data_IF_230668504422
#
_entry.id   IF_230668504422
#
_cell.length_a   1.000
_cell.length_b   1.000
_cell.length_c   1.000
_cell.angle_alpha   90.00
_cell.angle_beta   90.00
_cell.angle_gamma   90.00
#
_symmetry.space_group_name_H-M   'P 1'
#
loop_
_entity.id
_entity.type
_entity.pdbx_description
1 polymer ?
#
# COMPACT_ATOMS: atom_id res chain seq x y z
N UNK A 1 25.33 9.67 -1.81
CA UNK A 1 24.56 8.62 -2.55
C UNK A 1 23.65 9.27 -3.37
N UNK A 2 23.77 8.98 -4.69
CA UNK A 2 23.08 9.27 -5.75
C UNK A 2 21.36 9.21 -5.31
N UNK A 3 20.97 10.46 -5.28
CA UNK A 3 19.39 10.88 -5.37
C UNK A 3 18.57 9.45 -6.42
N UNK A 4 17.79 8.32 -5.34
CA UNK A 4 17.65 7.31 -6.81
C UNK A 4 15.83 8.54 -7.40
N UNK A 5 15.99 8.16 -8.41
CA UNK A 5 14.55 8.75 -9.18
C UNK A 5 13.43 7.96 -9.27
N UNK A 6 12.27 8.92 -9.08
CA UNK A 6 10.93 8.39 -8.98
C UNK A 6 10.32 7.57 -9.60
N UNK A 7 11.45 7.06 -11.15
CA UNK A 7 11.01 6.26 -12.21
C UNK A 7 11.58 4.72 -11.49
N UNK A 8 12.45 4.97 -11.02
CA UNK A 8 13.00 3.69 -10.39
C UNK A 8 12.33 2.76 -9.65
N UNK A 9 12.51 1.56 -10.02
CA UNK A 9 11.10 0.10 -9.40
C UNK A 9 11.59 0.38 -7.68
N UNK A 10 12.80 0.31 -7.25
CA UNK A 10 13.05 0.78 -5.77
C UNK A 10 13.25 2.03 -5.44
N UNK A 11 12.49 2.83 -6.25
CA UNK A 11 12.17 4.56 -5.28
C UNK A 11 11.39 4.23 -3.89
N UNK A 12 11.51 4.88 -2.99
CA UNK A 12 11.06 4.84 -1.91
C UNK A 12 10.88 6.31 -1.03
N UNK A 13 10.23 6.68 -0.36
CA UNK A 13 10.22 7.98 -0.02
C UNK A 13 9.39 7.92 1.71
N UNK A 14 9.88 8.56 2.54
CA UNK A 14 9.50 8.69 3.81
C UNK A 14 9.25 10.73 3.94
N UNK A 15 8.21 10.43 5.01
CA UNK A 15 7.34 11.98 4.68
C UNK A 15 7.79 12.39 6.31
N UNK A 16 8.03 13.64 6.36
CA UNK A 16 8.19 14.41 8.16
C UNK A 16 6.88 14.61 8.35
N UNK A 17 5.61 14.97 7.73
CA UNK A 17 4.80 15.75 7.21
C UNK A 17 3.24 15.29 7.01
N UNK A 18 2.46 15.53 7.33
CA UNK A 18 1.19 15.28 6.36
C UNK A 18 1.16 16.18 5.01
N UNK A 19 1.67 17.54 5.43
CA UNK A 19 1.20 18.60 4.15
C UNK A 19 2.60 17.86 3.51
N UNK A 20 3.59 17.72 3.27
CA UNK A 20 5.01 16.64 2.71
C UNK A 20 4.06 15.86 1.62
N UNK A 21 3.24 14.92 2.25
CA UNK A 21 3.08 13.61 1.83
C UNK A 21 1.89 14.70 0.58
N UNK A 22 1.05 15.06 1.28
CA UNK A 22 0.14 15.39 0.53
C UNK A 22 0.33 16.53 -0.51
N UNK A 23 1.50 17.09 -0.74
CA UNK A 23 1.97 17.45 -1.72
C UNK A 23 2.57 16.82 -2.80
N UNK A 24 3.41 15.81 -2.20
CA UNK A 24 3.90 14.67 -2.92
C UNK A 24 2.82 14.06 -3.68
N UNK A 25 1.95 13.21 -3.08
CA UNK A 25 0.79 12.78 -3.77
C UNK A 25 0.41 13.61 -4.69
N UNK A 26 0.03 14.91 -3.87
CA UNK A 26 -0.89 15.29 -5.67
C UNK A 26 0.47 16.14 -6.94
N UNK A 27 1.10 15.79 -6.61
CA UNK A 27 2.64 16.10 -7.96
C UNK A 27 2.40 14.92 -8.39
N UNK A 28 2.69 14.08 -7.79
CA UNK A 28 2.61 12.44 -8.32
C UNK A 28 0.91 12.13 -9.23
N UNK A 29 -0.46 12.43 -8.86
CA UNK A 29 -1.71 12.33 -9.41
C UNK A 29 -1.67 13.03 -10.40
N UNK A 30 -0.85 14.39 -10.89
CA UNK A 30 -0.77 15.10 -11.98
C UNK A 30 0.28 14.26 -13.34
N UNK A 31 1.46 13.66 -12.78
CA UNK A 31 2.08 13.06 -13.57
C UNK A 31 1.93 11.56 -13.83
N UNK A 32 0.52 11.23 -13.35
CA UNK A 32 -0.03 10.05 -13.69
C UNK A 32 -1.02 9.56 -14.33
N UNK A 33 -1.58 8.88 -15.32
CA UNK A 33 -2.63 8.64 -15.70
C UNK A 33 -3.28 7.20 -16.09
N UNK A 34 -4.43 7.29 -16.09
CA UNK A 34 -5.31 6.13 -16.18
C UNK A 34 -5.73 6.27 -17.73
N UNK A 35 -5.35 4.88 -18.53
CA UNK A 35 -6.02 4.44 -19.54
C UNK A 35 -7.08 3.40 -19.86
N UNK A 36 -7.98 3.56 -20.52
CA UNK A 36 -8.96 2.39 -21.02
C UNK A 36 -8.81 2.17 -22.10
N UNK A 37 -8.36 1.01 -22.37
CA UNK A 37 -8.18 0.28 -23.60
C UNK A 37 -9.31 -1.53 -23.18
N UNK A 38 -9.55 -1.63 -24.55
CA UNK A 38 -9.53 -3.79 -24.62
C UNK A 38 -8.93 -4.20 -24.64
N UNK A 39 -8.63 -4.86 -23.54
CA UNK A 39 -7.84 -5.87 -23.24
C UNK A 39 -6.98 -6.64 -24.42
N UNK A 40 -7.74 -6.98 -25.09
CA UNK A 40 -7.09 -7.77 -26.09
C UNK A 40 -6.21 -6.89 -27.42
N UNK A 41 -6.34 -5.64 -26.92
CA UNK A 41 -5.69 -4.42 -27.58
C UNK A 41 -4.08 -4.57 -26.99
N UNK A 42 -3.76 -4.77 -25.85
CA UNK A 42 -2.92 -4.75 -25.18
C UNK A 42 -1.43 -6.04 -25.88
N UNK A 43 -0.44 -5.34 -25.58
CA UNK A 43 0.41 -6.15 -26.34
C UNK A 43 2.12 -5.73 -25.27
N UNK A 44 2.57 -7.10 -24.58
CA UNK A 44 3.61 -6.93 -23.84
C UNK A 44 4.89 -7.48 -24.62
N UNK A 45 6.32 -6.55 -25.04
CA UNK A 45 7.42 -6.46 -25.62
C UNK A 45 8.28 -6.58 -25.17
N UNK A 46 9.43 -7.64 -25.56
CA UNK A 46 10.76 -7.67 -24.92
C UNK A 46 11.43 -5.65 -25.15
N UNK A 47 11.78 -5.41 -24.13
CA UNK A 47 12.27 -4.32 -24.00
C UNK A 47 13.67 -3.81 -24.81
N UNK A 48 14.05 -4.62 -25.60
CA UNK A 48 15.19 -4.81 -26.31
C UNK A 48 15.10 -4.14 -27.53
N UNK A 49 13.69 -4.44 -27.81
CA UNK A 49 13.41 -4.00 -29.53
C UNK A 49 12.43 -2.86 -29.32
N UNK A 50 12.44 -2.28 -28.42
CA UNK A 50 11.78 -1.07 -28.37
C UNK A 50 12.73 -0.07 -27.04
N UNK A 51 13.71 0.13 -27.08
CA UNK A 51 14.85 0.49 -25.95
C UNK A 51 15.27 2.57 -26.99
N UNK A 52 15.41 1.83 -28.05
CA UNK A 52 15.92 3.40 -28.58
C UNK A 52 14.60 4.29 -28.78
N UNK A 53 13.11 3.46 -29.37
CA UNK A 53 12.18 4.51 -29.06
C UNK A 53 11.66 5.30 -28.02
N UNK A 54 11.76 4.61 -27.03
CA UNK A 54 12.04 4.74 -25.58
C UNK A 54 12.84 5.68 -25.43
N UNK A 55 13.94 6.08 -25.36
CA UNK A 55 15.03 6.50 -25.18
C UNK A 55 15.24 7.91 -25.89
N UNK A 56 14.44 7.94 -27.45
CA UNK A 56 14.19 8.82 -27.95
C UNK A 56 13.04 9.86 -27.72
N UNK A 57 11.71 9.41 -27.30
CA UNK A 57 10.92 9.87 -27.02
C UNK A 57 11.01 10.51 -25.14
N UNK A 58 11.79 10.16 -24.52
CA UNK A 58 12.02 10.65 -22.67
C UNK A 58 12.57 11.81 -23.26
N UNK A 59 11.50 12.32 -21.85
CA UNK A 59 11.91 13.46 -21.40
C UNK A 59 12.98 13.35 -20.10
N UNK A 60 13.88 14.79 -20.40
CA UNK A 60 15.39 14.85 -19.45
C UNK A 60 15.16 14.10 -18.26
N UNK A 61 13.69 14.22 -17.60
CA UNK A 61 13.56 13.53 -16.08
C UNK A 61 13.17 12.45 -16.04
N UNK A 62 13.12 11.82 -17.12
CA UNK A 62 12.77 10.12 -17.05
C UNK A 62 14.35 9.79 -17.61
N UNK A 63 15.58 10.77 -17.70
CA UNK A 63 16.76 9.73 -17.95
C UNK A 63 17.50 8.72 -17.56
N UNK A 64 17.79 7.46 -17.81
CA UNK A 64 17.98 5.97 -16.95
C UNK A 64 16.90 5.23 -16.85
N UNK A 65 15.47 5.35 -17.11
CA UNK A 65 14.00 4.91 -17.38
C UNK A 65 14.46 3.47 -18.04
N UNK A 66 15.47 3.35 -19.09
CA UNK A 66 15.23 2.04 -20.10
C UNK A 66 16.30 1.17 -18.91
N UNK A 67 17.56 1.86 -18.75
CA UNK A 67 18.41 1.16 -17.91
C UNK A 67 17.74 0.49 -16.89
N UNK A 68 17.02 1.03 -15.73
CA UNK A 68 16.47 0.65 -14.76
C UNK A 68 15.10 -0.35 -15.17
N UNK A 69 14.41 -0.23 -16.17
CA UNK A 69 13.57 -1.61 -16.97
C UNK A 69 14.29 -2.43 -17.10
N UNK A 70 15.54 -2.54 -17.68
CA UNK A 70 16.34 -3.28 -17.98
C UNK A 70 16.69 -4.52 -16.86
N UNK A 71 17.07 -3.86 -15.57
CA UNK A 71 17.75 -4.24 -14.31
C UNK A 71 16.47 -5.09 -13.56
N UNK A 72 15.29 -4.82 -13.92
CA UNK A 72 14.32 -5.27 -13.86
C UNK A 72 13.07 -6.14 -14.15
N UNK A 73 12.22 -5.53 -14.86
CA UNK A 73 11.31 -6.76 -15.57
C UNK A 73 11.81 -6.82 -16.84
N UNK A 74 12.56 -6.04 -17.93
CA UNK A 74 12.79 -6.16 -18.92
C UNK A 74 11.95 -6.06 -20.08
N UNK A 75 10.55 -5.43 -19.77
CA UNK A 75 9.19 -5.61 -20.50
C UNK A 75 8.58 -4.17 -20.50
N UNK A 76 7.89 -4.54 -21.57
CA UNK A 76 7.55 -2.74 -22.15
C UNK A 76 5.79 -3.11 -22.48
N UNK A 77 5.14 -2.70 -21.89
CA UNK A 77 3.26 -2.71 -22.81
C UNK A 77 2.94 -1.45 -23.79
N UNK A 78 2.81 -1.92 -24.90
CA UNK A 78 2.23 -1.59 -25.91
C UNK A 78 1.07 -1.19 -25.68
N UNK A 79 0.93 0.11 -25.81
CA UNK A 79 -0.84 0.79 -25.57
C UNK A 79 -0.93 1.33 -26.99
N UNK A 80 -1.65 1.32 -28.36
CA UNK A 80 -2.11 1.80 -29.25
C UNK A 80 -0.57 1.93 -29.69
N UNK A 81 -0.61 3.62 -30.10
CA UNK A 81 1.12 3.71 -30.79
C UNK A 81 1.98 3.37 -29.45
N UNK A 82 1.75 4.06 -28.22
CA UNK A 82 2.92 4.39 -27.38
C UNK A 82 3.26 2.84 -26.74
N UNK A 83 4.36 3.08 -26.45
CA UNK A 83 5.23 2.07 -25.35
C UNK A 83 5.55 2.45 -24.21
N UNK A 84 5.16 2.28 -23.21
CA UNK A 84 5.48 2.15 -21.44
C UNK A 84 6.34 1.23 -20.87
N UNK A 85 7.55 1.44 -20.82
CA UNK A 85 7.98 0.72 -19.83
C UNK A 85 7.40 0.11 -18.31
N UNK A 86 7.39 -1.23 -18.45
CA UNK A 86 6.58 -2.06 -17.36
C UNK A 86 7.51 -1.84 -15.83
N UNK A 87 6.44 -1.45 -14.88
CA UNK A 87 7.24 -1.51 -13.44
C UNK A 87 6.86 -2.80 -12.83
N UNK A 88 8.42 -3.29 -11.93
CA UNK A 88 7.95 -4.96 -11.46
C UNK A 88 6.51 -4.94 -10.44
N UNK A 89 5.49 -3.79 -10.27
CA UNK A 89 4.74 -3.92 -9.33
C UNK A 89 3.62 -4.21 -10.31
N UNK A 90 3.78 -4.21 -11.51
CA UNK A 90 2.71 -3.87 -12.36
C UNK A 90 2.24 -5.41 -12.81
N UNK A 91 3.64 -6.76 -13.16
CA UNK A 91 3.86 -8.13 -13.53
C UNK A 91 2.09 -8.53 -12.98
N UNK A 92 2.66 -8.48 -11.58
CA UNK A 92 1.14 -9.42 -11.01
C UNK A 92 -0.30 -8.97 -11.42
N UNK A 93 -0.68 -7.53 -11.99
CA UNK A 93 -1.52 -7.07 -12.40
C UNK A 93 -1.86 -7.60 -13.74
N UNK A 94 -1.19 -7.41 -14.75
CA UNK A 94 -1.21 -7.99 -15.84
C UNK A 94 -1.56 -9.38 -15.84
N UNK A 95 -0.49 -10.46 -15.61
CA UNK A 95 -0.95 -11.73 -15.34
C UNK A 95 -2.51 -12.28 -14.77
N UNK A 96 -2.31 -11.27 -13.70
CA UNK A 96 -4.15 -11.39 -12.98
C UNK A 96 -5.06 -11.09 -14.44
N UNK A 97 -4.88 -10.21 -15.71
CA UNK A 97 -5.73 -9.60 -16.29
C UNK A 97 -5.75 -10.40 -17.39
N UNK A 98 -4.76 -11.06 -17.59
CA UNK A 98 -4.35 -12.00 -18.67
C UNK A 98 -5.20 -13.88 -18.02
N UNK A 99 -5.58 -13.29 -17.09
CA UNK A 99 -5.97 -14.99 -16.41
C UNK A 99 -4.82 -16.17 -16.06
N UNK A 100 -4.20 -15.65 -15.58
CA UNK A 100 -2.53 -16.33 -15.74
C UNK A 100 -2.39 -16.30 -13.65
N UNK A 101 -1.94 -17.33 -13.60
CA UNK A 101 -1.74 -17.80 -11.79
C UNK A 101 -0.89 -18.50 -11.98
N UNK A 102 0.50 -18.48 -11.32
CA UNK A 102 1.56 -19.35 -10.75
C UNK A 102 2.80 -18.45 -11.20
N UNK A 103 3.58 -19.03 -10.83
CA UNK A 103 5.41 -18.67 -10.67
C UNK A 103 6.44 -19.63 -12.10
N UNK A 104 5.78 -20.19 -12.71
CA UNK A 104 6.13 -21.22 -13.74
C UNK A 104 6.90 -19.86 -14.94
N UNK A 105 6.05 -19.08 -15.25
CA UNK A 105 6.14 -18.37 -15.97
C UNK A 105 7.31 -17.26 -16.13
N UNK A 106 8.13 -17.15 -14.87
CA UNK A 106 9.28 -16.25 -14.85
C UNK A 106 10.38 -16.87 -15.15
N UNK A 107 10.61 -18.09 -15.52
CA UNK A 107 11.88 -18.99 -15.72
C UNK A 107 11.94 -19.25 -17.19
N UNK A 108 10.81 -17.91 -17.86
CA UNK A 108 10.99 -18.17 -19.62
C UNK A 108 12.02 -17.42 -19.89
N UNK A 109 12.23 -16.96 -21.01
CA UNK A 109 13.54 -16.00 -21.64
C UNK A 109 11.92 -15.37 -21.85
N UNK A 110 12.65 -13.50 -22.00
CA UNK A 110 11.56 -12.68 -21.94
C UNK A 110 10.61 -12.98 -23.35
N UNK A 111 11.07 -13.04 -24.27
CA UNK A 111 10.39 -12.96 -25.55
C UNK A 111 9.28 -14.24 -25.19
N UNK A 112 9.80 -15.31 -24.54
CA UNK A 112 8.32 -16.25 -24.80
C UNK A 112 7.80 -15.81 -24.23
N UNK A 113 8.36 -15.19 -22.82
CA UNK A 113 7.36 -14.98 -21.66
C UNK A 113 6.16 -13.50 -22.38
N UNK A 114 6.83 -12.92 -22.93
CA UNK A 114 5.57 -12.08 -23.41
C UNK A 114 4.82 -12.48 -24.26
N UNK A 115 5.52 -13.62 -25.51
CA UNK A 115 4.77 -14.12 -26.33
C UNK A 115 3.21 -14.97 -25.44
N UNK A 116 3.40 -15.58 -24.54
CA UNK A 116 2.43 -16.62 -23.69
C UNK A 116 1.28 -15.48 -23.25
N UNK A 117 2.14 -14.35 -22.36
CA UNK A 117 0.80 -13.43 -22.17
C UNK A 117 0.16 -12.80 -22.79
N UNK A 118 0.91 -12.59 -24.03
CA UNK A 118 -0.23 -11.87 -25.01
C UNK A 118 -0.83 -12.66 -25.97
N UNK A 119 -0.83 -14.20 -25.95
CA UNK A 119 -1.98 -14.69 -26.34
C UNK A 119 -2.94 -14.78 -25.09
N UNK A 120 -2.83 -15.01 -24.12
CA UNK A 120 -3.58 -15.00 -22.87
C UNK A 120 -4.40 -13.80 -23.19
N UNK A 121 -4.03 -12.15 -23.36
CA UNK A 121 -4.62 -11.03 -23.19
C UNK A 121 -5.59 -11.11 -24.62
N UNK A 122 -5.42 -11.73 -25.82
CA UNK A 122 -6.07 -11.73 -27.09
C UNK A 122 -7.06 -11.90 -26.71
N UNK A 123 -7.40 -13.09 -25.31
CA UNK A 123 -8.93 -14.01 -25.62
C UNK A 123 -9.50 -13.48 -24.07
N UNK A 124 -8.40 -12.46 -23.40
CA UNK A 124 -9.26 -12.12 -22.07
C UNK A 124 -10.26 -10.66 -22.90
N UNK A 125 -11.43 -11.18 -21.99
CA UNK A 125 -13.06 -10.20 -22.23
C UNK A 125 -12.26 -8.84 -21.60
N UNK A 126 -13.37 -7.83 -21.82
CA UNK A 126 -13.54 -6.74 -21.33
C UNK A 126 -12.19 -5.76 -21.68
N UNK A 127 -12.43 -4.47 -20.53
CA UNK A 127 -11.18 -3.59 -21.16
C UNK A 127 -10.65 -3.70 -20.12
N UNK A 128 -9.36 -3.24 -19.95
CA UNK A 128 -8.27 -3.10 -18.97
C UNK A 128 -8.22 -1.38 -18.76
N UNK A 129 -8.28 -1.04 -17.68
CA UNK A 129 -7.96 0.12 -16.87
C UNK A 129 -6.32 -0.02 -16.48
N UNK A 130 -5.43 0.79 -17.01
CA UNK A 130 -4.13 0.94 -16.97
C UNK A 130 -3.76 2.00 -16.39
N UNK A 131 -2.82 2.05 -15.71
CA UNK A 131 -2.08 2.84 -14.79
C UNK A 131 -0.66 3.17 -15.28
N UNK A 132 -0.20 4.49 -15.49
CA UNK A 132 1.18 5.01 -16.26
C UNK A 132 1.30 5.98 -14.98
N UNK A 133 2.54 6.17 -14.21
CA UNK A 133 2.79 6.91 -13.35
C UNK A 133 4.43 7.15 -13.33
N UNK A 134 5.14 7.97 -13.29
CA UNK A 134 6.30 8.39 -13.68
C UNK A 134 7.33 7.72 -14.55
N UNK A 135 6.38 7.92 -15.92
CA UNK A 135 7.24 7.46 -16.79
C UNK A 135 6.56 5.84 -16.94
N UNK A 136 6.40 5.06 -16.32
CA UNK A 136 6.37 3.60 -16.18
C UNK A 136 4.87 3.17 -15.66
N UNK A 137 3.96 1.91 -16.58
CA UNK A 137 3.09 1.13 -16.12
C UNK A 137 3.58 0.35 -14.82
N UNK A 138 2.78 1.07 -14.10
CA UNK A 138 2.59 0.34 -12.66
C UNK A 138 1.17 -0.62 -12.56
N UNK A 139 0.09 -0.46 -12.98
CA UNK A 139 -0.92 -1.68 -12.70
C UNK A 139 -1.67 -1.52 -14.09
N UNK A 140 -2.32 -2.84 -14.23
CA UNK A 140 -2.99 -3.35 -15.43
C UNK A 140 -4.60 -4.38 -14.86
N UNK A 141 -5.57 -3.04 -14.16
CA UNK A 141 -6.85 -3.80 -13.88
C UNK A 141 -7.87 -4.15 -14.75
N UNK A 142 -8.93 -4.66 -14.30
CA UNK A 142 -10.08 -4.73 -15.16
C UNK A 142 -10.56 -3.26 -15.29
N UNK A 143 -11.57 -2.75 -16.32
CA UNK A 143 -11.82 -2.18 -16.50
C UNK A 143 -13.38 -1.68 -16.36
N UNK A 144 -13.82 -2.52 -16.02
CA UNK A 144 -15.36 -1.84 -15.13
C UNK A 144 -15.32 -1.81 -13.37
N UNK A 145 -15.98 -1.40 -13.11
CA UNK A 145 -16.18 -0.85 -11.40
C UNK A 145 -16.11 -2.39 -10.51
N UNK A 146 -16.64 -3.54 -11.17
CA UNK A 146 -16.75 -4.34 -10.43
C UNK A 146 -15.10 -5.20 -10.36
N UNK A 147 -14.15 -4.43 -11.28
CA UNK A 147 -12.82 -5.22 -11.56
C UNK A 147 -12.30 -4.22 -10.40
N UNK A 148 -12.17 -3.07 -10.96
CA UNK A 148 -11.25 -2.00 -9.80
C UNK A 148 -11.91 -0.65 -9.64
N UNK A 149 -12.03 0.00 -8.54
CA UNK A 149 -12.40 1.19 -8.12
C UNK A 149 -10.88 2.28 -8.15
N UNK A 150 -11.34 3.27 -8.99
CA UNK A 150 -9.85 4.40 -8.61
C UNK A 150 -10.37 5.37 -7.46
N UNK A 151 -9.52 5.05 -6.45
CA UNK A 151 -9.91 5.88 -5.20
C UNK A 151 -8.56 7.33 -4.80
N UNK A 152 -8.87 7.98 -5.36
CA UNK A 152 -7.91 9.01 -4.97
C UNK A 152 -7.20 8.93 -3.90
N UNK A 153 -5.86 8.85 -4.17
CA UNK A 153 -5.12 8.32 -2.65
C UNK A 153 -4.70 10.01 -1.80
N UNK A 154 -4.75 10.88 -2.41
CA UNK A 154 -4.38 12.51 -1.90
C UNK A 154 -6.13 12.76 -0.67
N UNK A 155 -7.54 12.41 -1.75
CA UNK A 155 -8.51 12.26 -1.33
C UNK A 155 -8.40 11.76 -0.41
N UNK A 156 -8.49 10.27 0.25
CA UNK A 156 -8.08 9.65 1.12
C UNK A 156 -7.41 9.71 2.43
N UNK A 157 -6.55 10.61 2.06
CA UNK A 157 -5.25 11.17 3.57
C UNK A 157 -5.90 12.37 3.71
N UNK A 158 -6.22 13.11 3.01
CA UNK A 158 -7.47 14.60 3.11
C UNK A 158 -8.16 14.25 4.23
N UNK A 159 -8.95 13.20 4.09
CA UNK A 159 -10.58 12.97 4.77
C UNK A 159 -9.98 12.00 5.79
N UNK A 160 -8.84 11.29 6.06
CA UNK A 160 -9.00 10.60 7.14
C UNK A 160 -8.06 11.87 8.19
N UNK A 161 -7.31 12.59 7.78
CA UNK A 161 -6.90 14.18 8.06
C UNK A 161 -7.77 14.68 8.71
N UNK A 162 -8.35 15.45 7.96
CA UNK A 162 -9.67 16.37 8.51
C UNK A 162 -10.75 15.47 9.63
N UNK A 163 -10.51 14.28 9.15
CA UNK A 163 -12.17 13.64 9.82
C UNK A 163 -11.32 13.38 11.49
N UNK A 164 -10.07 13.32 11.61
CA UNK A 164 -9.11 13.10 12.92
C UNK A 164 -9.28 14.34 13.46
N UNK A 165 -9.04 15.28 12.58
CA UNK A 165 -9.42 16.59 13.61
C UNK A 165 -10.40 16.86 14.32
N UNK A 166 -11.17 16.47 13.11
CA UNK A 166 -12.88 16.93 14.01
C UNK A 166 -13.24 16.29 15.13
N UNK A 167 -12.84 14.59 15.34
CA UNK A 167 -13.11 13.54 15.98
C UNK A 167 -11.96 13.47 17.42
N UNK A 168 -10.61 13.37 16.58
CA UNK A 168 -10.13 13.54 17.61
C UNK A 168 -9.21 14.90 18.25
N UNK A 169 -9.70 15.19 18.64
CA UNK A 169 -9.20 16.55 19.66
C UNK A 169 -7.66 16.23 19.86
N UNK A 170 -6.53 17.11 19.22
CA UNK A 170 -4.81 16.59 19.85
C UNK A 170 -4.47 15.32 19.00
N UNK A 171 -5.32 15.14 17.85
CA UNK A 171 -4.62 13.82 17.17
C UNK A 171 -2.74 14.51 16.17
N UNK A 172 -2.70 14.26 16.05
CA UNK A 172 -0.80 14.53 15.82
C UNK A 172 -0.26 13.57 14.37
N UNK A 173 0.00 14.02 13.56
CA UNK A 173 0.74 12.91 12.67
C UNK A 173 2.16 12.74 13.12
N UNK A 174 2.41 11.44 13.02
CA UNK A 174 3.60 10.49 13.82
C UNK A 174 5.00 10.84 12.60
N UNK A 175 5.85 11.85 12.78
CA UNK A 175 6.86 11.89 11.81
C UNK A 175 7.49 10.82 11.62
N UNK A 176 7.95 10.68 10.26
CA UNK A 176 8.38 9.64 9.62
C UNK A 176 8.13 8.74 9.32
N UNK A 177 6.38 8.46 9.69
CA UNK A 177 5.71 7.49 9.67
C UNK A 177 5.26 7.21 8.46
N UNK A 178 5.09 8.20 7.64
CA UNK A 178 4.91 8.38 6.09
C UNK A 178 5.62 7.92 5.40
N UNK A 179 5.26 6.63 4.46
CA UNK A 179 6.00 6.01 3.66
C UNK A 179 5.37 6.02 2.11
N UNK A 180 6.34 6.04 0.73
CA UNK A 180 6.00 6.10 -0.34
C UNK A 180 6.57 4.95 -0.79
N UNK A 181 5.94 3.97 -1.60
CA UNK A 181 6.56 2.75 -2.69
C UNK A 181 6.02 2.98 -3.91
N UNK A 182 6.49 2.43 -4.81
CA UNK A 182 5.13 2.31 -5.76
C UNK A 182 4.31 1.07 -5.79
N UNK A 183 4.10 0.45 -4.68
CA UNK A 183 2.87 -0.88 -4.65
C UNK A 183 2.04 -0.27 -3.19
N UNK A 184 2.68 0.45 -1.83
CA UNK A 184 2.04 1.28 -1.15
C UNK A 184 2.04 2.34 -0.69
N UNK A 185 1.53 2.99 -0.10
CA UNK A 185 1.35 4.45 0.86
C UNK A 185 0.79 4.21 1.71
N UNK A 186 1.49 4.67 2.77
CA UNK A 186 0.93 4.60 4.22
C UNK A 186 1.37 5.72 5.08
N UNK A 187 0.68 6.04 6.43
CA UNK A 187 1.12 7.80 7.34
C UNK A 187 0.52 6.54 8.67
N UNK A 188 0.58 7.36 9.96
CA UNK A 188 0.13 7.29 11.07
C UNK A 188 0.06 8.20 11.81
N UNK A 189 -1.04 8.04 12.67
CA UNK A 189 -1.42 9.51 13.69
C UNK A 189 -1.23 8.82 15.00
N UNK A 190 -1.02 9.69 16.01
CA UNK A 190 -1.52 9.65 17.06
C UNK A 190 -3.01 10.20 17.77
N UNK A 191 -3.50 9.15 18.25
CA UNK A 191 -5.28 10.17 18.58
C UNK A 191 -5.29 10.65 19.49
N UNK A 192 -5.34 12.16 19.93
CA UNK A 192 -5.48 12.50 21.52
C UNK A 192 -6.75 12.76 22.00
N UNK A 193 -7.31 13.39 23.01
CA UNK A 193 -8.76 13.99 23.31
C UNK A 193 -9.68 13.10 23.84
N UNK A 194 -9.54 11.46 24.22
CA UNK A 194 -9.90 10.69 24.31
C UNK A 194 -9.72 10.21 25.63
N UNK A 195 -9.19 11.44 27.12
CA UNK A 195 -8.74 11.02 27.77
C UNK A 195 -9.61 9.59 29.06
N UNK A 196 -10.69 9.56 29.03
CA UNK A 196 -11.93 8.80 29.45
C UNK A 196 -11.07 7.02 29.16
N UNK A 197 -11.42 6.97 27.60
CA UNK A 197 -10.98 5.88 26.93
C UNK A 197 -9.37 5.22 26.99
N UNK A 198 -8.62 6.52 27.39
CA UNK A 198 -6.98 6.20 27.61
C UNK A 198 -7.03 5.49 29.24
N UNK A 199 -7.92 5.99 29.66
CA UNK A 199 -7.73 5.96 31.10
C UNK A 199 -8.13 4.62 31.42
N UNK A 200 -9.47 4.50 30.94
CA UNK A 200 -10.01 3.15 30.93
C UNK A 200 -8.72 2.00 30.16
N UNK A 201 -8.24 2.43 29.27
CA UNK A 201 -7.36 1.56 28.59
C UNK A 201 -5.99 1.17 29.98
N UNK A 202 -5.42 2.17 30.05
CA UNK A 202 -4.62 1.83 31.28
C UNK A 202 -4.82 1.01 32.78
N UNK A 203 -5.93 1.19 32.73
CA UNK A 203 -6.74 0.60 34.17
C UNK A 203 -6.83 -0.59 33.68
N UNK A 204 -7.29 -0.87 32.59
CA UNK A 204 -7.20 -2.43 31.94
C UNK A 204 -6.21 -3.40 32.42
N UNK A 205 -5.34 -2.54 31.09
CA UNK A 205 -3.63 -3.14 31.55
C UNK A 205 -3.13 -3.79 32.65
N UNK A 206 -3.26 -2.10 33.73
CA UNK A 206 -2.60 -2.37 35.14
C UNK A 206 -3.36 -3.63 35.86
N UNK A 207 -4.98 -3.75 35.69
CA UNK A 207 -5.46 -4.80 36.01
C UNK A 207 -4.73 -6.10 35.78
N UNK A 208 -4.31 -6.33 34.65
CA UNK A 208 -3.49 -7.39 33.97
C UNK A 208 -1.89 -7.73 34.54
N UNK A 209 -1.50 -6.68 35.28
CA UNK A 209 0.15 -6.34 35.69
C UNK A 209 0.88 -5.60 34.40
N UNK A 210 0.74 -4.52 33.49
CA UNK A 210 0.97 -4.50 32.54
C UNK A 210 1.29 -3.05 32.77
N UNK A 211 2.20 -2.54 33.25
CA UNK A 211 2.14 -0.72 33.96
C UNK A 211 2.70 0.07 32.75
N UNK A 212 2.25 0.01 31.48
CA UNK A 212 3.01 0.72 30.13
C UNK A 212 2.25 1.75 29.91
N UNK A 213 2.94 2.91 30.97
CA UNK A 213 2.21 4.48 30.78
C UNK A 213 2.04 5.15 29.53
N UNK A 214 3.11 4.63 28.63
CA UNK A 214 3.36 5.10 27.31
C UNK A 214 3.06 5.13 26.26
N UNK A 215 1.55 4.03 26.33
CA UNK A 215 0.92 3.84 25.44
C UNK A 215 -0.50 4.47 25.07
N UNK A 216 -0.56 5.32 23.77
CA UNK A 216 -1.24 6.08 22.99
C UNK A 216 -2.13 5.50 21.75
N UNK A 217 -3.58 5.98 21.91
CA UNK A 217 -4.40 5.62 20.94
C UNK A 217 -3.70 6.27 19.64
N UNK A 218 -3.30 5.05 18.13
CA UNK A 218 -2.59 5.29 17.40
C UNK A 218 -3.66 4.93 16.03
N UNK A 219 -3.94 5.70 14.88
CA UNK A 219 -4.31 5.02 13.82
C UNK A 219 -3.24 4.84 12.72
N UNK A 220 -3.06 3.33 11.82
CA UNK A 220 -2.59 3.66 11.07
C UNK A 220 -3.25 3.71 9.10
N UNK A 221 -3.35 3.94 8.50
CA UNK A 221 -3.80 4.33 6.81
C UNK A 221 -3.14 3.46 5.92
N UNK A 222 -3.26 2.56 5.23
CA UNK A 222 -2.34 2.17 4.29
C UNK A 222 -3.25 2.18 3.29
N UNK A 223 -2.60 2.40 1.87
CA UNK A 223 -3.38 2.06 0.12
C UNK A 223 -2.47 1.94 -0.78
N UNK A 224 -2.75 1.05 -1.93
CA UNK A 224 -2.32 0.51 -3.14
C UNK A 224 -3.24 1.03 -4.34
N UNK A 225 -2.72 1.86 -5.27
CA UNK A 225 -3.04 1.70 -6.39
C UNK A 225 -2.81 0.89 -7.25
N UNK A 226 -2.10 -0.18 -7.05
CA UNK A 226 -1.62 -1.42 -7.73
C UNK A 226 -2.28 -2.48 -7.31
N UNK A 227 -3.53 -2.53 -6.36
CA UNK A 227 -3.80 -3.46 -6.08
C UNK A 227 -3.12 -4.63 -5.33
N UNK A 228 -2.59 -3.94 -4.53
CA UNK A 228 -1.38 -4.80 -3.47
C UNK A 228 -2.08 -4.98 -2.21
N UNK A 229 -2.82 -3.68 -2.03
CA UNK A 229 -3.70 -3.41 -0.51
C UNK A 229 -4.92 -2.56 -1.08
N UNK A 230 -6.07 -2.97 -0.25
CA UNK A 230 -7.14 -2.00 -0.51
C UNK A 230 -6.84 -0.64 0.48
N UNK A 231 -7.91 -0.30 0.42
CA UNK A 231 -7.89 1.03 1.61
C UNK A 231 -8.38 0.59 3.22
N UNK A 232 -6.86 0.24 3.92
CA UNK A 232 -6.96 -0.05 5.09
C UNK A 232 -6.33 0.98 6.44
N UNK A 233 -7.74 0.85 7.34
CA UNK A 233 -7.66 1.62 8.60
C UNK A 233 -7.10 0.58 9.69
N UNK A 234 -5.67 0.55 10.10
CA UNK A 234 -5.90 -0.06 11.27
C UNK A 234 -5.42 0.99 12.81
N UNK A 235 -7.02 0.38 13.51
CA UNK A 235 -6.74 0.84 15.10
C UNK A 235 -5.36 0.04 15.54
N UNK A 236 -4.85 0.68 16.88
CA UNK A 236 -3.49 0.85 17.38
C UNK A 236 -3.33 0.99 18.25
N UNK A 237 -2.45 1.00 19.30
CA UNK A 237 -2.05 1.45 20.46
C UNK A 237 -0.15 1.39 20.22
N UNK A 238 0.29 2.50 20.43
CA UNK A 238 1.73 2.95 20.49
C UNK A 238 2.35 3.39 21.83
N UNK A 239 3.21 2.39 22.33
CA UNK A 239 3.97 2.89 23.03
C UNK A 239 5.34 4.03 22.98
N UNK A 240 5.18 5.44 23.19
CA UNK A 240 6.04 6.33 23.11
C UNK A 240 7.39 5.80 23.39
N UNK A 241 7.60 5.16 24.17
CA UNK A 241 8.94 4.59 24.96
C UNK A 241 9.77 3.86 24.19
N UNK A 242 8.88 3.13 23.70
CA UNK A 242 9.50 1.37 22.85
C UNK A 242 9.14 1.99 21.34
N UNK A 243 8.53 2.78 20.86
CA UNK A 243 8.15 2.65 19.16
C UNK A 243 7.47 1.48 19.15
N UNK A 244 6.83 0.28 20.22
CA UNK A 244 5.96 -1.10 19.76
C UNK A 244 4.41 -0.58 19.61
N UNK A 245 3.91 -1.07 18.52
CA UNK A 245 2.36 -1.41 18.10
C UNK A 245 2.01 -2.49 18.52
N UNK A 246 1.21 -2.35 19.17
CA UNK A 246 -0.34 -3.03 19.07
C UNK A 246 -1.58 -3.08 18.56
N UNK A 247 -1.73 -3.85 17.35
CA UNK A 247 -3.07 -4.08 16.90
C UNK A 247 -4.06 -4.20 17.40
N UNK A 248 -5.34 -3.74 17.16
CA UNK A 248 -6.61 -3.71 17.76
C UNK A 248 -7.51 -4.51 17.13
N UNK A 249 -7.56 -5.39 16.86
CA UNK A 249 -8.01 -6.27 16.10
C UNK A 249 -7.38 -6.35 14.48
N UNK A 250 -8.32 -6.62 14.17
CA UNK A 250 -8.24 -6.86 12.28
C UNK A 250 -9.08 -5.46 11.74
N UNK A 251 -8.16 -4.76 10.66
CA UNK A 251 -8.50 -3.42 10.17
C UNK A 251 -9.67 -3.19 9.08
N UNK A 252 -10.30 -2.16 9.63
CA UNK A 252 -11.42 -1.78 8.73
C UNK A 252 -11.01 -1.64 7.47
N UNK A 253 -11.53 -2.47 6.21
CA UNK A 253 -10.70 -2.77 5.07
C UNK A 253 -11.77 -2.12 3.97
N UNK A 254 -12.01 -1.34 2.77
CA UNK A 254 -12.50 -0.91 1.59
C UNK A 254 -11.38 -1.69 0.68
N UNK A 255 -12.23 -2.68 -0.24
CA UNK A 255 -11.02 -3.10 -1.67
C UNK A 255 -11.62 -2.20 -2.19
N UNK A 256 -10.49 -2.33 -3.23
CA UNK A 256 -10.82 -1.12 -4.53
C UNK A 256 -11.42 -1.83 -6.25
N UNK A 257 -12.39 -2.95 -5.07
CA UNK A 257 -13.57 -3.42 -6.44
C UNK A 257 -15.08 -3.11 -6.13
N UNK A 258 -15.85 -3.52 -6.56
CA UNK A 258 -17.27 -3.82 -6.30
C UNK A 258 -18.02 -2.72 -6.08
N UNK A 259 -17.54 -1.45 -7.13
CA UNK A 259 -18.10 -0.08 -6.98
C UNK A 259 -17.80 0.83 -5.71
N UNK A 260 -17.28 0.43 -5.11
CA UNK A 260 -16.33 0.94 -3.50
C UNK A 260 -16.34 2.70 -4.16
N UNK A 261 -16.58 3.55 -3.41
CA UNK A 261 -16.63 4.81 -3.50
C UNK A 261 -15.91 5.66 -2.30
N UNK A 262 -15.89 6.99 -2.44
CA UNK A 262 -15.35 7.66 -0.64
C UNK A 262 -16.03 8.03 -0.02
N UNK A 263 -17.58 7.73 -0.40
CA UNK A 263 -18.52 7.68 0.76
C UNK A 263 -18.36 6.05 1.44
N UNK A 264 -18.04 4.96 0.78
CA UNK A 264 -17.79 4.13 1.68
C UNK A 264 -16.63 3.95 2.67
N UNK A 265 -15.86 5.03 2.23
CA UNK A 265 -14.40 4.94 2.71
C UNK A 265 -14.40 5.88 3.93
N UNK A 266 -15.72 7.02 4.03
CA UNK A 266 -16.35 7.95 5.66
C UNK A 266 -16.98 6.99 5.86
N UNK A 267 -17.63 6.37 5.68
CA UNK A 267 -18.51 5.31 6.49
C UNK A 267 -17.54 4.59 7.05
N UNK A 268 -16.13 4.15 6.57
CA UNK A 268 -15.65 3.50 7.23
C UNK A 268 -14.32 4.05 8.67
N UNK A 269 -14.08 5.53 8.09
CA UNK A 269 -13.65 6.44 9.19
C UNK A 269 -14.66 6.34 10.74
N UNK A 270 -16.18 6.76 10.31
CA UNK A 270 -16.69 6.20 11.46
C UNK A 270 -16.75 5.38 12.34
N UNK A 271 -16.40 4.29 12.03
CA UNK A 271 -16.06 3.03 12.48
C UNK A 271 -14.97 3.04 13.85
N UNK A 272 -13.67 3.90 13.40
CA UNK A 272 -12.84 4.10 14.38
C UNK A 272 -13.04 4.04 14.92
N UNK A 273 -13.90 5.10 16.57
CA UNK A 273 -14.38 5.35 17.92
C UNK A 273 -14.60 4.06 18.22
N UNK A 274 -15.28 2.85 17.61
CA UNK A 274 -15.91 2.32 18.32
C UNK A 274 -15.28 0.69 18.13
N UNK A 275 -14.06 1.04 17.31
CA UNK A 275 -13.22 -0.09 17.43
C UNK A 275 -12.44 -0.31 18.52
N UNK A 276 -11.99 1.10 18.71
CA UNK A 276 -10.94 1.39 20.33
C UNK A 276 -12.29 1.33 21.47
N UNK A 277 -13.30 1.49 21.16
CA UNK A 277 -14.24 0.76 22.86
C UNK A 277 -14.39 -0.79 22.59
N UNK A 278 -14.30 -1.55 21.60
CA UNK A 278 -14.43 -2.77 21.50
C UNK A 278 -13.13 -3.22 22.07
N UNK A 279 -11.67 -3.04 21.81
CA UNK A 279 -10.64 -3.19 22.11
C UNK A 279 -10.50 -3.02 23.54
N UNK A 280 -11.35 -2.03 24.61
CA UNK A 280 -11.29 -2.09 25.44
C UNK A 280 -11.85 -2.77 26.17
N UNK A 281 -12.94 -2.78 25.69
CA UNK A 281 -14.03 -4.33 26.33
C UNK A 281 -13.62 -5.59 26.23
N UNK A 282 -12.97 -5.92 25.29
CA UNK A 282 -11.89 -7.25 24.82
C UNK A 282 -10.98 -7.53 26.00
N UNK A 283 -10.24 -5.95 26.68
CA UNK A 283 -9.37 -6.24 27.75
C UNK A 283 -9.87 -6.98 29.04
N UNK A 284 -11.28 -6.13 29.28
CA UNK A 284 -11.89 -6.12 30.34
C UNK A 284 -12.58 -7.60 30.59
N UNK A 285 -12.97 -7.84 29.36
CA UNK A 285 -13.57 -9.46 29.47
C UNK A 285 -12.33 -10.62 29.36
N UNK A 286 -11.58 -10.30 29.86
CA UNK A 286 -10.42 -11.32 29.32
C UNK A 286 -10.18 -12.03 30.71
N UNK A 287 -10.95 -11.92 32.48
CA UNK A 287 -10.84 -12.73 32.95
C UNK A 287 -10.49 -14.10 33.13
N UNK A 288 -10.67 -14.52 32.08
CA UNK A 288 -10.03 -16.26 32.16
C UNK A 288 -8.80 -16.68 31.39
N UNK A 289 -8.37 -15.82 30.82
CA UNK A 289 -6.97 -16.52 30.30
C UNK A 289 -5.48 -16.07 31.06
N UNK A 290 -5.36 -16.87 32.08
CA UNK A 290 -3.59 -16.71 32.68
C UNK A 290 -3.16 -17.29 31.79
N UNK A 291 -1.80 -16.00 30.92
CA UNK A 291 -0.57 -16.35 30.59
C UNK A 291 -0.19 -17.52 31.36
N UNK A 292 0.34 -18.86 30.39
CA UNK A 292 1.09 -19.72 30.89
C UNK A 292 2.68 -19.00 31.40
N UNK A 293 2.51 -19.05 32.79
CA UNK A 293 4.38 -18.40 33.08
C UNK A 293 5.30 -19.19 32.56
N UNK A 294 5.75 -17.88 32.45
CA UNK A 294 7.18 -18.08 30.93
C UNK A 294 8.17 -19.16 31.31
N UNK A 295 7.90 -20.76 30.89
CA UNK A 295 8.89 -21.97 30.52
C UNK A 295 10.34 -21.51 31.22
N UNK A 296 10.78 -21.55 32.22
CA UNK A 296 12.05 -21.39 32.46
C UNK A 296 12.46 -22.36 31.08
N UNK A 297 13.27 -21.55 30.50
CA UNK A 297 14.49 -22.49 29.63
C UNK A 297 15.28 -23.05 30.65
N UNK A 298 15.51 -24.52 30.23
CA UNK A 298 16.71 -25.03 31.85
C UNK A 298 17.44 -23.98 31.23
N UNK A 299 18.78 -24.22 32.58
CA UNK A 299 20.21 -23.45 32.40
C UNK A 299 20.32 -24.66 31.42
N UNK A 300 21.30 -24.18 29.81
CA UNK A 300 22.47 -25.13 29.53
C UNK A 300 23.69 -25.36 30.17
N UNK A 301 23.68 -26.76 30.80
CA UNK A 301 24.65 -26.73 31.37
C UNK A 301 25.82 -26.98 30.22
N UNK A 302 27.00 -25.45 29.77
CA UNK A 302 27.63 -26.17 28.78
C UNK A 302 29.09 -25.95 29.78
N UNK A 303 29.62 -27.25 30.34
CA UNK A 303 30.96 -27.30 30.99
C UNK A 303 31.88 -28.28 29.97
N UNK A 304 32.68 -27.25 29.75
CA UNK A 304 33.80 -27.80 28.88
C UNK A 304 34.57 -28.78 29.00
N UNK A 305 35.03 -29.37 27.25
CA UNK A 305 36.10 -30.29 27.48
C UNK A 305 36.27 -29.84 25.58
#
# INVERSE_FOLDING_TARGET
MKETKIYADEFCTTFASTTEMLEFLAERAKQSKWIRKPTRMLKLVPLEKEAETIEEACEKELEGIVEDTEKNTQLVLKVNKDFYPVRDCAIHTILKRAGINGTGLKKLEKATYAKVVNYCLQVAKGDALIKVADGKVSAVHGGDDHDYCVLDMQTIFNMTSDYLKAHFKGSTYLEGSGSFDHSIVSAMWTLGGNQELLDTYHQALEDHGIEDKSLAPALRLTTSDVAVSGVNLYPMMLSQTSNRVINLGSPIKLSHDRGATLQDFRNNLDKIFSRYQEAVKGIVGFDGYRYPKPCKLPASDYEGT
#
